data_IF_214884140289
#
_entry.id   IF_214884140289
#
_cell.length_a   1.000
_cell.length_b   1.000
_cell.length_c   1.000
_cell.angle_alpha   90.00
_cell.angle_beta   90.00
_cell.angle_gamma   90.00
#
_symmetry.space_group_name_H-M   'P 1'
#
loop_
_entity.id
_entity.type
_entity.pdbx_description
1 polymer ?
#
# COMPACT_ATOMS: atom_id res chain seq x y z
N UNK A 1 -2.58 -28.26 12.55
CA UNK A 1 -1.54 -28.08 13.55
C UNK A 1 -1.58 -26.39 13.55
N UNK A 2 -0.60 -25.81 13.20
CA UNK A 2 -0.39 -23.94 13.36
C UNK A 2 -2.05 -23.55 13.37
N UNK A 3 -2.46 -23.41 11.97
CA UNK A 3 -3.71 -22.88 12.20
C UNK A 3 -5.10 -23.04 13.28
N UNK A 4 -4.94 -24.45 13.93
CA UNK A 4 -6.07 -25.03 14.95
C UNK A 4 -5.19 -24.27 16.46
N UNK A 5 -3.90 -24.12 16.55
CA UNK A 5 -3.81 -23.28 17.79
C UNK A 5 -3.71 -21.66 17.22
N UNK A 6 -3.80 -21.03 16.48
CA UNK A 6 -4.14 -19.85 15.80
C UNK A 6 -5.53 -19.81 16.56
N UNK A 7 -6.57 -20.59 15.67
CA UNK A 7 -8.19 -20.48 15.83
C UNK A 7 -8.24 -20.41 17.57
N UNK A 8 -7.72 -21.19 18.27
CA UNK A 8 -7.61 -21.13 19.56
C UNK A 8 -7.89 -20.35 20.41
N UNK A 9 -6.35 -19.55 20.58
CA UNK A 9 -5.40 -18.51 20.70
C UNK A 9 -6.63 -17.40 21.02
N UNK A 10 -6.95 -17.55 19.17
CA UNK A 10 -8.07 -15.81 18.65
C UNK A 10 -9.30 -16.02 19.55
N UNK A 11 -9.80 -17.28 19.73
CA UNK A 11 -11.04 -17.62 20.50
C UNK A 11 -10.82 -17.30 21.72
N UNK A 12 -10.08 -17.89 22.39
CA UNK A 12 -10.03 -17.38 23.77
C UNK A 12 -9.77 -16.05 24.42
N UNK A 13 -8.88 -15.78 23.30
CA UNK A 13 -8.96 -13.93 23.95
C UNK A 13 -9.99 -13.42 23.37
N UNK A 14 -11.11 -13.87 22.58
CA UNK A 14 -12.46 -12.88 21.82
C UNK A 14 -12.36 -12.21 20.68
N UNK A 15 -11.60 -12.17 19.97
CA UNK A 15 -10.42 -11.44 18.88
C UNK A 15 -11.45 -12.29 17.73
N UNK A 16 -11.80 -10.96 17.01
CA UNK A 16 -12.92 -10.85 15.19
C UNK A 16 -11.25 -10.35 14.60
N UNK A 17 -10.68 -11.02 13.71
CA UNK A 17 -10.60 -11.22 12.27
C UNK A 17 -11.62 -10.36 11.15
N UNK A 18 -11.38 -9.82 10.04
CA UNK A 18 -12.22 -9.37 8.88
C UNK A 18 -12.82 -10.73 8.29
N UNK A 19 -11.82 -12.07 8.47
CA UNK A 19 -12.24 -13.10 7.96
C UNK A 19 -13.63 -13.39 8.77
N UNK A 20 -13.13 -13.60 10.18
CA UNK A 20 -14.39 -13.87 11.22
C UNK A 20 -15.59 -13.15 10.89
N UNK A 21 -15.45 -12.03 10.63
CA UNK A 21 -16.52 -11.19 10.49
C UNK A 21 -17.84 -11.46 9.30
N UNK A 22 -16.90 -11.99 8.15
CA UNK A 22 -17.77 -12.35 7.06
C UNK A 22 -18.48 -13.81 7.75
N UNK A 23 -17.44 -14.82 7.97
CA UNK A 23 -18.14 -15.77 8.19
C UNK A 23 -18.90 -16.26 9.86
N UNK A 24 -18.91 -15.86 10.69
CA UNK A 24 -19.79 -15.72 11.81
C UNK A 24 -20.82 -14.82 11.69
N UNK A 25 -20.75 -13.99 10.48
CA UNK A 25 -22.20 -13.31 10.13
C UNK A 25 -22.71 -14.55 8.99
N UNK A 26 -22.22 -15.18 8.19
CA UNK A 26 -23.06 -16.29 7.81
C UNK A 26 -23.40 -17.24 8.48
N UNK A 27 -22.51 -18.07 9.37
CA UNK A 27 -22.88 -19.12 9.98
C UNK A 27 -24.00 -18.16 10.86
N UNK A 28 -24.21 -17.48 11.45
CA UNK A 28 -25.73 -16.37 12.48
C UNK A 28 -26.70 -16.80 11.43
N UNK A 29 -26.67 -15.77 10.12
CA UNK A 29 -27.59 -16.39 9.91
C UNK A 29 -27.97 -17.71 9.19
N UNK A 30 -27.11 -18.53 9.01
CA UNK A 30 -27.60 -20.37 8.80
C UNK A 30 -28.03 -21.01 10.13
N UNK A 31 -27.77 -20.44 11.46
CA UNK A 31 -28.04 -21.49 12.81
C UNK A 31 -29.12 -20.45 13.51
N UNK A 32 -29.42 -19.11 12.93
CA UNK A 32 -30.45 -18.89 13.67
C UNK A 32 -31.51 -17.82 12.80
N UNK A 33 -32.49 -18.86 12.68
CA UNK A 33 -33.56 -18.84 11.79
C UNK A 33 -34.25 -17.28 12.02
N UNK A 34 -34.59 -16.95 13.31
CA UNK A 34 -35.34 -15.92 13.72
C UNK A 34 -34.74 -14.30 13.57
N UNK A 35 -33.02 -14.79 13.53
CA UNK A 35 -32.57 -13.76 13.36
C UNK A 35 -32.45 -12.97 11.65
N UNK A 36 -32.15 -14.15 10.88
CA UNK A 36 -32.40 -14.27 9.26
C UNK A 36 -33.38 -13.75 8.76
N UNK A 37 -34.58 -14.21 9.31
CA UNK A 37 -36.22 -13.45 9.44
C UNK A 37 -36.04 -11.84 9.41
N UNK A 38 -35.58 -11.45 10.59
CA UNK A 38 -35.64 -9.82 10.98
C UNK A 38 -34.98 -9.51 9.89
N UNK A 39 -33.55 -9.56 9.27
CA UNK A 39 -32.86 -9.60 8.64
C UNK A 39 -33.79 -9.71 6.80
N UNK A 40 -34.37 -10.21 6.69
CA UNK A 40 -34.73 -10.28 5.58
C UNK A 40 -35.96 -9.73 5.49
N UNK A 41 -36.60 -9.03 6.92
CA UNK A 41 -37.79 -8.22 6.60
C UNK A 41 -37.07 -6.80 6.55
N UNK A 42 -36.24 -6.39 7.42
CA UNK A 42 -35.77 -5.45 7.04
C UNK A 42 -35.25 -4.93 5.68
N UNK A 43 -34.67 -5.56 4.71
CA UNK A 43 -34.06 -5.30 3.70
C UNK A 43 -34.97 -5.67 2.12
N UNK A 44 -35.54 -4.75 2.21
CA UNK A 44 -36.65 -5.04 0.67
C UNK A 44 -36.03 -4.84 -0.56
N UNK A 45 -35.14 -4.67 -0.51
CA UNK A 45 -34.00 -5.05 -1.64
C UNK A 45 -32.49 -4.46 -1.63
N UNK A 46 -31.57 -5.58 -2.30
CA UNK A 46 -30.34 -5.31 -1.51
C UNK A 46 -29.74 -4.75 -3.18
N UNK A 47 -28.40 -4.02 -2.82
CA UNK A 47 -28.04 -3.26 -4.44
C UNK A 47 -26.58 -3.92 -4.09
N UNK A 48 -25.63 -4.18 -5.05
CA UNK A 48 -24.54 -4.59 -4.60
C UNK A 48 -23.59 -4.19 -5.51
N UNK A 49 -22.58 -3.28 -5.14
CA UNK A 49 -21.83 -2.21 -6.29
C UNK A 49 -20.35 -3.66 -6.17
N UNK A 50 -19.90 -3.74 -7.33
CA UNK A 50 -18.59 -4.12 -7.71
C UNK A 50 -18.59 -5.53 -7.69
N UNK A 51 -19.47 -6.11 -8.34
CA UNK A 51 -19.89 -7.79 -7.57
C UNK A 51 -18.87 -8.53 -8.70
N UNK A 52 -17.99 -7.90 -8.95
CA UNK A 52 -17.33 -8.82 -9.91
C UNK A 52 -15.94 -9.45 -8.64
N UNK A 53 -16.18 -8.91 -7.68
CA UNK A 53 -14.72 -9.05 -6.49
C UNK A 53 -15.39 -9.77 -5.28
N UNK A 54 -16.87 -9.89 -5.51
CA UNK A 54 -17.24 -10.69 -4.68
C UNK A 54 -16.94 -12.04 -4.17
N UNK A 55 -16.47 -12.86 -3.07
CA UNK A 55 -16.25 -13.90 -2.76
C UNK A 55 -17.60 -14.83 -2.45
N UNK A 56 -16.97 -16.12 -2.05
CA UNK A 56 -17.88 -17.24 -1.84
C UNK A 56 -19.00 -16.48 -0.23
N UNK A 57 -18.41 -16.80 0.70
CA UNK A 57 -19.26 -16.53 1.40
C UNK A 57 -19.95 -14.70 1.43
N UNK A 58 -19.75 -14.11 1.13
CA UNK A 58 -20.00 -13.04 0.90
C UNK A 58 -21.44 -13.10 -0.46
N UNK A 59 -21.44 -14.03 -1.13
CA UNK A 59 -22.29 -14.67 -2.19
C UNK A 59 -23.65 -15.53 -1.00
N UNK A 60 -23.10 -16.01 -0.51
CA UNK A 60 -23.65 -16.97 0.23
C UNK A 60 -25.01 -16.20 1.27
N UNK A 61 -24.09 -14.72 2.00
CA UNK A 61 -24.97 -14.19 3.00
C UNK A 61 -25.81 -13.29 2.20
N UNK A 62 -25.91 -12.75 0.57
CA UNK A 62 -26.73 -12.09 -0.20
C UNK A 62 -27.98 -13.15 -0.11
N UNK A 63 -26.91 -13.86 -1.18
CA UNK A 63 -28.55 -15.41 -1.20
C UNK A 63 -29.36 -15.37 0.24
N UNK A 64 -28.99 -15.44 1.50
CA UNK A 64 -29.87 -15.86 2.46
C UNK A 64 -30.66 -14.76 2.60
N UNK A 65 -29.95 -13.32 2.40
CA UNK A 65 -30.95 -12.08 2.68
C UNK A 65 -32.09 -11.83 2.10
N UNK A 66 -31.80 -12.21 0.40
CA UNK A 66 -32.56 -11.94 -0.91
C UNK A 66 -33.14 -12.93 -1.03
N UNK A 67 -33.17 -13.92 -0.25
CA UNK A 67 -33.88 -15.32 -0.39
C UNK A 67 -35.27 -15.46 -0.87
N UNK A 68 -36.48 -14.41 0.26
CA UNK A 68 -37.74 -14.15 -0.04
C UNK A 68 -38.35 -14.00 -1.18
N UNK A 69 -37.53 -12.58 -1.79
CA UNK A 69 -38.13 -11.69 -2.26
C UNK A 69 -37.15 -11.86 -3.58
N UNK A 70 -36.03 -11.73 -3.49
CA UNK A 70 -35.17 -12.11 -4.42
C UNK A 70 -35.21 -10.50 -5.50
N UNK A 71 -35.19 -9.29 -4.69
CA UNK A 71 -34.61 -8.04 -5.53
C UNK A 71 -33.37 -7.84 -5.05
N UNK A 72 -32.55 -8.42 -5.94
CA UNK A 72 -31.17 -8.18 -5.53
C UNK A 72 -30.71 -7.76 -7.09
N UNK A 73 -29.85 -6.66 -7.00
CA UNK A 73 -29.10 -5.88 -8.01
C UNK A 73 -27.52 -6.48 -8.05
N UNK A 74 -27.29 -6.60 -8.91
CA UNK A 74 -25.47 -6.76 -9.40
C UNK A 74 -24.91 -5.71 -10.19
N UNK A 75 -24.36 -4.76 -9.21
CA UNK A 75 -23.28 -3.98 -10.45
C UNK A 75 -22.03 -3.89 -10.40
N UNK A 76 -21.34 -4.78 -11.73
CA UNK A 76 -20.19 -4.99 -11.77
C UNK A 76 -19.35 -5.06 -13.05
N UNK A 77 -18.48 -5.46 -13.77
CA UNK A 77 -17.40 -5.30 -14.32
C UNK A 77 -16.74 -6.45 -14.48
N UNK A 78 -17.20 -7.75 -15.16
CA UNK A 78 -16.31 -8.96 -15.23
C UNK A 78 -14.94 -8.84 -15.76
N UNK A 79 -14.70 -7.67 -16.73
CA UNK A 79 -13.19 -7.72 -17.24
C UNK A 79 -12.34 -6.58 -16.12
N UNK A 80 -12.66 -6.10 -14.76
CA UNK A 80 -12.40 -5.42 -13.47
C UNK A 80 -12.09 -6.83 -12.59
N UNK A 81 -12.23 -8.02 -12.95
CA UNK A 81 -12.39 -8.77 -11.65
C UNK A 81 -10.27 -8.67 -11.18
N UNK A 82 -9.99 -7.89 -9.98
CA UNK A 82 -8.86 -8.23 -10.04
C UNK A 82 -8.45 -8.84 -8.56
N UNK A 83 -9.35 -9.11 -7.69
CA UNK A 83 -9.10 -9.85 -6.57
C UNK A 83 -9.17 -11.21 -6.15
N UNK A 84 -9.02 -11.77 -7.52
CA UNK A 84 -9.21 -13.09 -7.33
C UNK A 84 -8.19 -14.21 -6.54
N UNK A 85 -6.78 -13.37 -6.33
CA UNK A 85 -6.01 -13.96 -5.12
C UNK A 85 -6.76 -13.89 -3.93
N UNK A 86 -7.41 -12.96 -3.95
CA UNK A 86 -8.29 -12.71 -2.62
C UNK A 86 -9.50 -13.62 -2.34
N UNK A 87 -9.97 -14.48 -2.79
CA UNK A 87 -10.80 -15.47 -3.26
C UNK A 87 -11.83 -15.21 -3.83
N UNK A 88 -11.94 -13.70 -4.50
CA UNK A 88 -13.46 -13.34 -5.53
C UNK A 88 -13.19 -13.93 -6.62
N UNK A 89 -14.33 -14.40 -7.42
CA UNK A 89 -14.77 -15.25 -8.39
C UNK A 89 -15.52 -14.25 -9.39
N UNK A 90 -14.89 -14.17 -10.84
CA UNK A 90 -16.19 -13.83 -11.40
C UNK A 90 -17.47 -14.49 -11.95
N UNK A 91 -17.13 -15.80 -11.86
CA UNK A 91 -18.39 -16.77 -12.19
C UNK A 91 -19.28 -16.38 -11.32
N UNK A 92 -19.45 -15.41 -10.10
CA UNK A 92 -20.37 -14.86 -9.58
C UNK A 92 -21.30 -14.08 -10.10
N UNK A 93 -20.74 -12.86 -11.08
CA UNK A 93 -21.27 -11.97 -11.93
C UNK A 93 -21.67 -12.56 -12.97
N UNK A 94 -20.41 -13.67 -13.62
CA UNK A 94 -21.06 -14.55 -15.10
C UNK A 94 -22.25 -14.97 -15.54
N UNK A 95 -22.72 -15.88 -14.03
CA UNK A 95 -23.58 -16.44 -14.03
C UNK A 95 -24.41 -16.42 -13.17
N UNK A 96 -24.77 -14.70 -12.83
CA UNK A 96 -25.97 -13.95 -12.18
C UNK A 96 -27.15 -14.18 -12.96
N UNK A 97 -27.28 -13.71 -13.87
CA UNK A 97 -28.53 -14.32 -15.24
C UNK A 97 -28.92 -15.32 -15.07
N UNK A 98 -28.37 -16.44 -14.87
CA UNK A 98 -28.52 -17.47 -14.95
C UNK A 98 -29.34 -18.37 -13.34
N UNK A 99 -28.41 -17.63 -12.67
CA UNK A 99 -28.73 -17.88 -11.18
C UNK A 99 -29.84 -17.69 -10.62
N UNK A 100 -30.52 -16.52 -10.81
CA UNK A 100 -31.47 -15.48 -10.19
C UNK A 100 -32.72 -15.11 -11.25
N UNK A 101 -32.18 -15.34 -12.89
CA UNK A 101 -33.06 -15.41 -13.68
C UNK A 101 -33.31 -14.05 -13.90
N UNK A 102 -32.31 -13.34 -13.41
CA UNK A 102 -32.25 -11.58 -13.28
C UNK A 102 -32.44 -10.93 -15.12
N UNK A 103 -33.07 -10.18 -15.09
CA UNK A 103 -33.09 -9.05 -16.18
C UNK A 103 -31.50 -8.50 -16.15
N UNK A 104 -30.59 -8.45 -17.24
CA UNK A 104 -29.22 -7.74 -17.32
C UNK A 104 -29.52 -6.82 -18.59
N UNK A 105 -28.73 -5.33 -18.00
CA UNK A 105 -28.49 -4.36 -18.75
C UNK A 105 -27.25 -4.03 -18.61
N UNK A 106 -26.47 -3.81 -19.91
CA UNK A 106 -25.43 -3.70 -20.14
C UNK A 106 -25.44 -2.05 -20.86
N UNK A 107 -24.43 -1.33 -19.72
CA UNK A 107 -23.86 0.06 -20.28
C UNK A 107 -22.68 -0.19 -20.81
N UNK A 108 -22.65 -0.10 -21.89
CA UNK A 108 -21.29 0.07 -23.08
C UNK A 108 -21.27 1.67 -23.35
N UNK A 109 -21.90 2.61 -22.74
CA UNK A 109 -21.66 4.00 -22.81
C UNK A 109 -20.45 4.75 -22.10
N UNK A 110 -19.26 5.00 -22.69
CA UNK A 110 -18.11 5.51 -21.61
C UNK A 110 -18.49 7.09 -21.87
N UNK A 111 -18.60 7.62 -20.36
CA UNK A 111 -18.24 8.87 -19.94
C UNK A 111 -17.22 9.48 -19.51
N UNK A 112 -16.33 9.00 -19.14
CA UNK A 112 -15.08 8.65 -18.47
C UNK A 112 -14.15 8.97 -19.20
N UNK A 113 -13.22 8.48 -20.34
CA UNK A 113 -12.38 8.81 -21.30
C UNK A 113 -12.39 9.10 -22.95
N UNK A 114 -11.52 9.47 -23.26
CA UNK A 114 -12.01 10.06 -24.98
C UNK A 114 -11.20 8.49 -26.01
N UNK A 115 -11.41 9.07 -27.48
CA UNK A 115 -11.20 7.74 -27.70
C UNK A 115 -9.74 6.93 -27.65
N UNK A 116 -9.00 7.69 -27.68
CA UNK A 116 -7.31 7.31 -27.65
C UNK A 116 -7.20 6.07 -26.43
N UNK A 117 -7.74 6.47 -25.36
CA UNK A 117 -7.43 5.27 -24.18
C UNK A 117 -9.03 4.66 -24.29
N UNK A 118 -10.21 4.46 -25.07
CA UNK A 118 -11.19 3.55 -25.39
C UNK A 118 -10.36 2.25 -26.23
N UNK A 119 -9.67 3.02 -26.99
CA UNK A 119 -9.32 1.96 -28.41
C UNK A 119 -8.33 1.00 -27.62
N UNK A 120 -7.50 1.93 -26.82
CA UNK A 120 -6.36 0.95 -26.28
C UNK A 120 -7.10 -0.03 -25.15
N UNK A 121 -8.33 0.51 -24.45
CA UNK A 121 -8.26 -0.48 -23.78
C UNK A 121 -9.45 -1.63 -24.30
N UNK A 122 -10.38 -1.79 -25.00
CA UNK A 122 -10.83 -2.51 -26.17
C UNK A 122 -9.91 -3.20 -26.88
N UNK A 123 -9.03 -2.84 -27.30
CA UNK A 123 -7.86 -3.50 -28.06
C UNK A 123 -7.40 -4.30 -27.16
N UNK A 124 -6.78 -4.13 -25.64
CA UNK A 124 -6.50 -5.15 -24.85
C UNK A 124 -6.92 -6.17 -24.51
N UNK A 125 -8.75 -5.75 -24.15
CA UNK A 125 -9.26 -7.09 -23.21
C UNK A 125 -10.09 -8.00 -24.07
N UNK A 126 -10.14 -7.52 -25.71
CA UNK A 126 -10.29 -8.55 -26.47
C UNK A 126 -9.45 -9.68 -26.29
N UNK A 127 -7.96 -10.05 -25.99
CA UNK A 127 -7.62 -10.73 -25.65
C UNK A 127 -8.01 -12.19 -24.99
N UNK A 128 -8.88 -11.59 -23.67
CA UNK A 128 -9.45 -12.54 -22.59
C UNK A 128 -10.71 -13.27 -23.15
N UNK A 129 -10.46 -14.65 -22.64
CA UNK A 129 -11.45 -15.47 -23.09
C UNK A 129 -12.76 -15.54 -21.95
N UNK A 130 -12.47 -15.65 -21.15
CA UNK A 130 -13.72 -16.07 -20.13
C UNK A 130 -14.26 -14.53 -19.39
N UNK A 131 -15.16 -13.97 -20.31
CA UNK A 131 -15.80 -12.88 -20.28
C UNK A 131 -17.13 -12.43 -21.15
N UNK A 132 -17.70 -11.47 -20.59
CA UNK A 132 -18.79 -11.50 -21.55
C UNK A 132 -18.89 -10.63 -22.66
N UNK A 133 -19.07 -11.18 -23.93
CA UNK A 133 -18.92 -10.25 -25.49
C UNK A 133 -19.40 -8.67 -24.98
N UNK A 134 -18.70 -7.69 -24.79
CA UNK A 134 -19.05 -6.51 -25.14
C UNK A 134 -17.86 -5.65 -25.21
N UNK A 135 -17.98 -4.27 -25.64
CA UNK A 135 -17.13 -3.16 -26.18
C UNK A 135 -17.50 -1.65 -25.62
N UNK A 136 -16.82 -1.17 -24.88
CA UNK A 136 -17.23 0.06 -24.98
C UNK A 136 -17.26 1.12 -25.69
N UNK A 137 -18.20 2.19 -25.78
CA UNK A 137 -18.82 3.10 -26.46
C UNK A 137 -18.14 4.62 -26.75
N UNK A 138 -17.65 5.34 -27.11
CA UNK A 138 -17.49 6.59 -27.35
C UNK A 138 -17.96 7.34 -27.06
N UNK A 139 -17.83 8.49 -26.34
CA UNK A 139 -19.14 9.66 -25.90
C UNK A 139 -18.35 10.90 -25.73
N UNK A 140 -17.20 10.59 -25.41
CA UNK A 140 -16.47 12.45 -25.12
C UNK A 140 -15.83 12.46 -25.75
N UNK A 141 -15.89 12.08 -27.41
CA UNK A 141 -15.10 12.84 -28.44
C UNK A 141 -14.06 12.16 -29.13
N UNK A 142 -13.33 12.44 -30.06
CA UNK A 142 -12.32 11.80 -30.88
C UNK A 142 -10.49 11.90 -30.77
N UNK A 143 -11.01 12.85 -29.65
CA UNK A 143 -9.32 13.45 -29.07
C UNK A 143 -8.62 11.94 -27.89
N UNK A 144 -8.21 12.52 -27.09
CA UNK A 144 -6.59 12.25 -26.51
C UNK A 144 -6.10 11.22 -26.61
N UNK A 145 -4.81 11.81 -26.43
CA UNK A 145 -3.15 10.47 -26.62
C UNK A 145 -3.07 9.67 -25.49
N UNK A 146 -2.76 8.31 -26.65
CA UNK A 146 -2.19 7.53 -25.70
C UNK A 146 -1.08 7.19 -26.21
N UNK A 147 -0.07 6.93 -25.60
CA UNK A 147 1.70 7.04 -25.88
C UNK A 147 1.98 6.15 -24.99
N UNK A 148 3.27 5.12 -25.72
CA UNK A 148 4.13 4.29 -24.84
C UNK A 148 5.09 4.89 -25.00
N UNK A 149 5.63 4.75 -24.33
CA UNK A 149 7.46 5.35 -24.13
C UNK A 149 8.11 3.84 -23.64
N UNK A 150 9.43 3.17 -24.34
CA UNK A 150 10.27 2.65 -24.02
C UNK A 150 11.70 2.63 -23.14
N UNK A 151 11.74 2.62 -21.80
CA UNK A 151 13.30 3.10 -21.45
C UNK A 151 14.30 2.05 -20.90
N UNK A 152 15.54 2.19 -21.27
CA UNK A 152 16.41 1.57 -21.01
C UNK A 152 16.60 1.11 -19.48
N UNK A 153 16.43 1.92 -18.57
CA UNK A 153 16.35 1.78 -17.19
C UNK A 153 15.23 2.42 -16.48
N UNK A 154 15.42 2.30 -15.32
CA UNK A 154 14.22 2.37 -14.25
C UNK A 154 14.37 4.27 -13.97
N UNK A 155 15.27 4.38 -14.11
CA UNK A 155 15.84 6.07 -13.63
C UNK A 155 15.26 7.03 -14.79
N UNK A 156 15.81 6.59 -15.74
CA UNK A 156 15.08 7.22 -16.87
C UNK A 156 13.75 7.16 -17.19
N UNK A 157 13.19 6.22 -16.87
CA UNK A 157 11.62 6.10 -16.59
C UNK A 157 10.86 7.29 -15.53
N UNK A 158 11.40 7.11 -14.63
CA UNK A 158 11.63 8.36 -13.73
C UNK A 158 11.59 9.42 -13.88
N UNK A 159 12.76 10.21 -14.58
CA UNK A 159 12.24 11.39 -15.14
C UNK A 159 11.31 11.68 -15.91
N UNK A 160 11.75 10.94 -17.30
CA UNK A 160 10.61 10.95 -18.36
C UNK A 160 9.17 11.15 -17.44
N UNK A 161 8.91 10.46 -16.58
CA UNK A 161 7.71 10.78 -15.96
C UNK A 161 7.31 11.94 -15.16
N UNK A 162 8.53 12.53 -14.92
CA UNK A 162 8.27 13.25 -13.88
C UNK A 162 8.68 15.26 -14.58
N UNK A 163 9.15 14.95 -15.61
CA UNK A 163 8.97 15.79 -16.91
C UNK A 163 7.62 15.75 -17.27
N UNK A 164 6.91 14.26 -18.01
CA UNK A 164 5.45 14.85 -18.35
C UNK A 164 4.70 15.30 -17.24
N UNK A 165 4.61 14.97 -15.71
CA UNK A 165 3.97 16.29 -14.67
C UNK A 165 4.47 17.39 -15.08
N UNK A 166 5.50 17.94 -15.40
CA UNK A 166 5.82 19.23 -15.17
C UNK A 166 4.87 20.21 -16.71
N UNK A 167 5.27 18.92 -17.89
CA UNK A 167 4.87 19.51 -18.85
C UNK A 167 2.91 19.65 -18.77
N UNK A 168 2.26 18.95 -18.23
CA UNK A 168 0.76 18.29 -18.17
C UNK A 168 0.51 19.89 -17.18
N UNK A 169 1.48 20.21 -15.99
CA UNK A 169 1.14 21.57 -15.55
C UNK A 169 0.99 22.65 -16.39
N UNK A 170 2.37 22.75 -16.96
CA UNK A 170 2.45 24.09 -17.63
C UNK A 170 1.37 24.34 -18.57
N UNK A 171 0.70 23.18 -18.79
CA UNK A 171 -0.91 23.20 -19.88
C UNK A 171 -2.05 23.20 -19.08
N UNK A 172 -1.35 23.45 -17.59
CA UNK A 172 -2.98 24.27 -16.75
C UNK A 172 -3.42 22.85 -15.58
N UNK A 173 -3.27 21.40 -15.69
CA UNK A 173 -3.35 20.20 -15.20
C UNK A 173 -3.32 20.64 -14.09
N UNK A 174 -4.33 20.49 -13.07
CA UNK A 174 -3.76 20.23 -11.52
C UNK A 174 -3.39 19.18 -11.37
N UNK A 175 -2.47 19.07 -10.43
CA UNK A 175 -1.43 17.87 -9.96
C UNK A 175 -2.62 16.93 -9.33
N UNK A 176 -3.07 17.06 -8.73
CA UNK A 176 -4.63 16.14 -8.03
C UNK A 176 -5.35 15.38 -9.08
N UNK A 177 -5.04 15.94 -10.63
CA UNK A 177 -5.56 15.54 -11.32
C UNK A 177 -5.03 14.63 -12.60
N UNK A 178 -3.46 14.14 -11.74
CA UNK A 178 -2.80 13.44 -12.19
C UNK A 178 -2.41 12.22 -11.27
N UNK A 179 -2.33 11.16 -11.65
CA UNK A 179 -2.00 9.86 -10.94
C UNK A 179 -1.19 8.96 -11.67
N UNK A 180 0.05 8.50 -11.15
CA UNK A 180 0.46 7.71 -11.63
C UNK A 180 0.82 6.00 -10.51
N UNK A 181 0.19 5.47 -11.88
CA UNK A 181 -0.26 3.68 -11.41
C UNK A 181 1.02 2.70 -11.79
N UNK A 182 1.62 2.17 -10.45
CA UNK A 182 2.38 0.99 -10.70
C UNK A 182 1.96 -0.13 -10.43
N UNK A 183 2.37 -1.46 -10.77
CA UNK A 183 1.78 -2.75 -10.64
C UNK A 183 2.46 -2.91 -9.05
N UNK A 184 3.41 -2.53 -8.57
CA UNK A 184 3.83 -2.65 -7.41
C UNK A 184 4.72 -1.74 -6.74
N UNK A 185 4.58 -1.44 -5.68
CA UNK A 185 5.33 -0.43 -4.59
C UNK A 185 6.92 -0.12 -4.63
N UNK A 186 7.40 -1.70 -5.37
CA UNK A 186 8.79 -1.48 -5.31
C UNK A 186 9.70 -0.44 -6.17
N UNK A 187 8.29 -0.63 -7.87
CA UNK A 187 8.69 0.62 -8.63
C UNK A 187 8.69 2.00 -8.17
N UNK A 188 7.60 2.11 -7.26
CA UNK A 188 7.81 3.71 -6.75
C UNK A 188 9.13 4.68 -6.59
N UNK A 189 10.01 3.72 -5.96
CA UNK A 189 11.13 4.97 -5.67
C UNK A 189 12.41 5.79 -6.99
N UNK A 190 12.34 5.25 -8.08
CA UNK A 190 12.84 5.81 -9.40
C UNK A 190 11.76 6.93 -9.92
N UNK A 191 10.48 6.75 -9.24
CA UNK A 191 9.33 7.88 -9.63
C UNK A 191 9.51 8.83 -8.86
N UNK A 192 9.36 8.30 -7.42
CA UNK A 192 9.34 9.22 -5.78
C UNK A 192 10.80 10.16 -6.35
N UNK A 193 12.34 9.59 -6.41
CA UNK A 193 13.24 10.33 -6.33
C UNK A 193 13.38 11.32 -7.56
N UNK A 194 12.51 10.94 -9.11
CA UNK A 194 12.41 12.11 -9.90
C UNK A 194 11.82 13.35 -9.61
N UNK A 195 10.54 12.88 -8.67
CA UNK A 195 9.42 14.04 -8.35
C UNK A 195 10.46 14.93 -7.49
N UNK A 196 11.29 14.09 -6.40
CA UNK A 196 11.98 15.13 -5.41
C UNK A 196 12.86 15.90 -6.07
N UNK A 197 13.24 15.26 -6.53
CA UNK A 197 14.31 16.03 -7.90
C UNK A 197 14.18 16.83 -8.37
N UNK A 198 12.48 17.39 -8.69
CA UNK A 198 12.57 18.21 -9.91
C UNK A 198 11.43 19.38 -8.63
N UNK A 199 11.44 18.63 -7.80
CA UNK A 199 10.43 19.27 -6.41
C UNK A 199 9.10 19.87 -6.76
N UNK A 200 8.78 18.34 -6.99
CA UNK A 200 6.82 17.89 -7.35
C UNK A 200 6.14 17.63 -6.52
N UNK A 201 5.33 18.24 -5.76
CA UNK A 201 4.71 17.58 -4.49
C UNK A 201 4.17 16.69 -4.83
N UNK A 202 3.86 15.43 -4.29
CA UNK A 202 3.16 13.85 -4.58
C UNK A 202 3.02 13.65 -3.29
N UNK A 203 1.70 12.49 -3.37
CA UNK A 203 1.34 11.20 -2.27
C UNK A 203 1.32 10.13 -2.46
N UNK A 204 1.97 8.99 -2.00
CA UNK A 204 1.60 7.79 -1.50
C UNK A 204 0.12 7.10 -1.49
N UNK A 205 -0.40 6.81 -1.97
CA UNK A 205 -1.79 5.84 -1.73
C UNK A 205 -1.67 4.67 -1.13
N UNK A 206 -1.68 4.18 -0.05
CA UNK A 206 -1.33 2.23 0.62
C UNK A 206 -0.03 2.20 0.74
N UNK A 207 0.79 2.84 0.89
CA UNK A 207 2.08 2.57 1.29
C UNK A 207 2.57 3.70 1.91
N UNK A 208 3.93 3.32 2.93
CA UNK A 208 4.41 5.24 3.39
C UNK A 208 5.60 5.18 2.20
N UNK A 209 5.95 6.61 2.12
CA UNK A 209 6.73 6.97 0.84
C UNK A 209 7.91 6.49 0.93
N UNK A 210 8.74 6.06 -0.06
CA UNK A 210 9.96 5.20 -0.10
C UNK A 210 10.84 5.37 0.48
N UNK A 211 11.44 7.13 1.31
CA UNK A 211 12.27 7.77 2.15
C UNK A 211 11.70 7.74 3.71
N UNK A 212 10.32 7.63 3.62
CA UNK A 212 10.10 7.09 4.98
C UNK A 212 9.46 5.77 5.40
N UNK A 213 9.64 4.71 5.05
CA UNK A 213 9.93 3.46 4.97
C UNK A 213 11.25 3.63 6.13
N UNK A 214 11.12 2.63 6.80
CA UNK A 214 12.03 2.34 7.99
C UNK A 214 13.58 1.84 8.36
N UNK A 215 12.91 0.89 7.18
CA UNK A 215 14.63 0.15 6.37
C UNK A 215 15.22 0.68 5.84
N UNK A 216 14.65 1.96 4.94
CA UNK A 216 15.13 2.54 4.21
C UNK A 216 15.50 4.11 5.06
N UNK A 217 14.86 4.56 6.43
CA UNK A 217 15.51 5.37 6.98
C UNK A 217 16.39 5.03 7.84
N UNK A 218 16.68 3.87 8.56
CA UNK A 218 17.81 3.14 8.92
C UNK A 218 18.93 3.37 8.21
N UNK A 219 19.74 3.15 6.92
CA UNK A 219 20.43 2.79 5.98
C UNK A 219 20.79 4.39 5.97
N UNK A 220 19.76 5.32 5.28
CA UNK A 220 20.10 6.49 5.11
C UNK A 220 20.90 7.26 6.59
N UNK A 221 20.18 6.57 7.59
CA UNK A 221 21.02 7.55 8.95
C UNK A 221 22.38 6.87 8.75
N UNK A 222 22.33 5.42 8.79
CA UNK A 222 23.88 4.72 8.72
C UNK A 222 24.76 5.72 7.87
N UNK A 223 24.37 6.25 6.69
CA UNK A 223 25.31 6.62 5.27
C UNK A 223 25.35 8.39 6.04
N UNK A 224 24.60 8.60 6.84
CA UNK A 224 24.05 10.03 7.39
C UNK A 224 25.67 10.33 8.18
N UNK A 225 25.36 9.03 9.22
CA UNK A 225 26.36 9.26 10.30
C UNK A 225 28.18 8.72 9.66
N UNK A 226 28.03 8.00 9.13
CA UNK A 226 29.31 7.94 8.19
C UNK A 226 29.59 8.71 7.50
N UNK A 227 29.14 9.72 6.90
CA UNK A 227 29.86 10.85 6.22
C UNK A 227 29.98 12.08 7.45
N UNK A 228 29.20 12.15 8.75
CA UNK A 228 29.38 12.95 9.74
C UNK A 228 31.09 12.52 10.70
N UNK A 229 30.94 11.13 10.22
CA UNK A 229 32.39 10.79 11.22
C UNK A 229 33.30 10.91 10.19
N UNK A 230 33.29 10.95 8.72
CA UNK A 230 34.49 11.46 8.23
C UNK A 230 34.84 12.77 7.90
N UNK A 231 34.03 13.67 8.20
CA UNK A 231 34.30 15.30 8.56
C UNK A 231 34.71 15.31 9.90
N UNK A 232 34.55 14.73 11.16
CA UNK A 232 35.29 14.35 12.58
C UNK A 232 36.56 14.04 12.57
N UNK A 233 36.39 12.95 11.78
CA UNK A 233 38.09 12.63 11.48
C UNK A 233 38.88 13.26 10.41
N UNK A 234 38.41 13.56 9.80
CA UNK A 234 39.25 15.23 9.09
C UNK A 234 39.37 16.14 9.99
N UNK A 235 39.55 16.12 11.10
CA UNK A 235 39.76 17.30 12.43
C UNK A 235 38.70 18.64 11.84
N UNK A 236 37.49 18.02 11.80
CA UNK A 236 36.32 19.19 11.26
C UNK A 236 35.62 19.28 12.51
N UNK A 237 34.93 20.16 12.94
CA UNK A 237 33.64 20.07 14.25
C UNK A 237 32.43 20.13 13.21
N UNK A 238 31.69 19.61 14.18
CA UNK A 238 30.01 20.05 13.22
C UNK A 238 29.77 21.27 13.21
N UNK A 239 28.74 21.99 12.28
CA UNK A 239 27.82 23.02 12.03
C UNK A 239 26.70 22.77 13.23
N UNK A 240 25.89 23.94 13.29
CA UNK A 240 24.87 23.51 13.87
C UNK A 240 23.54 22.63 13.39
N UNK A 241 23.60 22.47 12.00
CA UNK A 241 23.04 21.76 11.76
C UNK A 241 23.35 20.64 11.51
N UNK A 242 24.71 20.00 11.07
CA UNK A 242 25.23 19.12 11.35
C UNK A 242 25.15 18.39 12.72
N UNK A 243 25.03 18.53 14.01
CA UNK A 243 24.78 18.45 15.29
C UNK A 243 23.26 18.04 15.50
N UNK A 244 22.32 18.90 15.21
CA UNK A 244 20.85 18.51 14.73
C UNK A 244 20.71 17.07 13.91
N UNK A 245 21.51 16.78 12.12
CA UNK A 245 21.51 15.99 12.18
C UNK A 245 21.90 14.68 12.97
N UNK A 246 23.20 14.75 13.08
CA UNK A 246 23.86 14.07 14.30
C UNK A 246 23.30 13.07 15.52
N UNK A 247 22.23 13.96 16.21
CA UNK A 247 21.75 13.36 17.29
C UNK A 247 20.49 12.77 16.50
N UNK A 248 19.65 13.59 16.08
CA UNK A 248 18.42 12.89 14.51
C UNK A 248 19.13 11.26 14.19
N UNK A 249 20.09 11.23 13.62
CA UNK A 249 20.58 9.90 12.94
C UNK A 249 21.00 8.63 14.06
N UNK A 250 21.65 9.36 15.14
CA UNK A 250 22.41 8.22 16.47
C UNK A 250 21.15 7.86 17.13
N UNK A 251 20.15 8.52 17.56
CA UNK A 251 18.68 8.40 18.21
C UNK A 251 18.37 7.14 17.30
N UNK A 252 18.05 6.94 16.13
CA UNK A 252 17.36 6.52 15.38
C UNK A 252 18.58 5.01 15.07
N UNK A 253 19.69 5.08 14.95
CA UNK A 253 20.88 3.96 14.44
C UNK A 253 21.06 3.29 16.33
N UNK A 254 21.14 4.11 17.71
CA UNK A 254 21.78 3.01 18.34
C UNK A 254 21.05 2.12 18.71
N UNK A 255 19.19 1.93 18.68
CA UNK A 255 19.09 1.15 19.31
C UNK A 255 18.39 0.16 18.32
N UNK A 256 18.52 0.48 16.58
CA UNK A 256 18.05 -0.03 15.71
C UNK A 256 18.97 -0.83 14.70
N UNK A 257 19.48 -1.88 14.47
CA UNK A 257 19.40 -3.40 15.50
C UNK A 257 19.67 -3.16 16.65
N UNK A 258 18.75 -4.31 17.57
CA UNK A 258 19.29 -3.84 18.88
C UNK A 258 20.64 -4.14 19.56
N UNK A 259 21.42 -3.09 20.07
CA UNK A 259 22.57 -3.19 19.92
C UNK A 259 22.73 -3.33 22.30
N UNK A 260 21.99 -3.72 23.05
CA UNK A 260 21.83 -3.29 23.67
C UNK A 260 22.66 -2.06 24.60
N UNK A 261 22.36 -1.11 24.21
CA UNK A 261 22.85 0.29 24.43
C UNK A 261 21.87 0.71 25.25
N UNK A 262 21.88 1.38 26.58
CA UNK A 262 21.22 2.09 27.38
C UNK A 262 20.75 3.24 27.06
N UNK A 263 19.58 4.07 27.15
CA UNK A 263 19.76 5.23 26.87
C UNK A 263 20.80 6.36 27.40
N UNK A 264 20.61 6.24 28.44
CA UNK A 264 22.03 6.92 29.48
C UNK A 264 23.36 7.19 28.55
N UNK A 265 24.08 5.90 28.46
CA UNK A 265 25.28 5.62 27.73
C UNK A 265 24.99 6.07 26.33
N UNK A 266 23.68 6.28 25.57
CA UNK A 266 23.76 6.71 24.33
C UNK A 266 23.54 7.92 24.18
N UNK A 267 23.15 8.75 25.38
CA UNK A 267 23.38 10.34 25.67
C UNK A 267 24.13 10.72 26.17
N UNK A 268 25.17 10.10 26.93
CA UNK A 268 26.71 10.61 27.26
C UNK A 268 27.82 10.18 25.91
N UNK A 269 27.33 9.68 24.99
CA UNK A 269 28.22 9.28 23.85
C UNK A 269 27.64 10.20 23.04
N UNK A 270 26.45 10.87 22.59
CA UNK A 270 26.10 11.81 21.85
C UNK A 270 26.49 13.11 22.37
N UNK A 271 26.73 13.08 23.61
CA UNK A 271 27.40 14.62 24.21
C UNK A 271 28.61 15.20 24.25
N UNK A 272 29.45 13.55 24.38
CA UNK A 272 30.90 13.60 24.20
C UNK A 272 31.42 13.83 22.83
N UNK A 273 30.48 13.25 21.47
CA UNK A 273 30.71 13.31 20.22
C UNK A 273 30.63 15.00 20.18
N UNK A 274 29.30 15.16 20.22
CA UNK A 274 29.11 17.07 20.37
C UNK A 274 30.13 18.14 20.64
N UNK A 275 30.28 17.77 21.85
CA UNK A 275 31.08 18.75 22.50
C UNK A 275 32.70 18.72 22.24
N UNK A 276 33.40 17.36 22.20
CA UNK A 276 35.11 17.32 21.42
C UNK A 276 35.27 17.45 20.16
N UNK A 277 34.29 16.69 19.23
CA UNK A 277 34.29 17.26 18.06
C UNK A 277 35.22 15.36 17.75
N UNK A 278 35.29 14.66 18.73
CA UNK A 278 35.71 13.20 18.76
C UNK A 278 34.92 12.40 17.93
N UNK A 279 35.58 11.36 17.25
CA UNK A 279 35.02 11.07 16.01
C UNK A 279 34.30 9.44 17.02
N UNK A 280 32.98 9.62 16.41
CA UNK A 280 31.84 8.62 16.84
C UNK A 280 32.49 6.84 17.41
N UNK A 281 33.03 6.52 16.57
CA UNK A 281 33.75 5.17 16.39
C UNK A 281 35.03 5.34 17.93
N UNK A 282 35.73 6.30 17.77
CA UNK A 282 36.71 6.45 18.57
C UNK A 282 36.13 6.40 20.41
N UNK A 283 34.78 7.56 20.20
CA UNK A 283 34.03 7.40 21.65
C UNK A 283 33.43 6.11 21.52
N UNK A 284 33.23 5.67 21.05
CA UNK A 284 32.24 4.06 21.29
C UNK A 284 33.01 3.40 21.51
N UNK A 285 34.54 2.90 20.97
CA UNK A 285 35.30 2.40 21.85
C UNK A 285 35.91 2.61 23.12
N UNK A 286 36.13 3.93 23.37
CA UNK A 286 36.87 4.46 24.98
C UNK A 286 35.83 3.85 25.97
N UNK A 287 34.27 4.47 25.78
CA UNK A 287 32.59 3.82 26.62
C UNK A 287 32.86 2.05 26.44
N UNK A 288 32.96 1.04 25.65
CA UNK A 288 33.33 0.12 25.43
C UNK A 288 33.93 -0.62 26.28
N UNK A 289 35.33 -0.12 26.78
CA UNK A 289 36.50 -0.79 27.27
C UNK A 289 36.16 -0.22 28.84
N UNK A 290 35.28 0.68 29.15
CA UNK A 290 35.05 1.23 30.30
C UNK A 290 34.03 0.19 30.90
N UNK A 291 33.07 0.17 29.61
CA UNK A 291 32.10 -0.73 30.78
C UNK A 291 32.26 -2.13 30.87
N UNK A 292 33.26 -2.76 30.05
CA UNK A 292 33.66 -4.31 29.71
C UNK A 292 34.81 -4.52 31.22
N UNK A 293 35.29 -3.61 31.71
CA UNK A 293 36.14 -2.96 33.07
C UNK A 293 34.81 -3.27 34.14
N UNK A 294 33.56 -2.90 34.08
CA UNK A 294 32.82 -2.85 35.17
C UNK A 294 31.71 -3.82 35.05
N UNK A 295 31.84 -4.37 34.38
CA UNK A 295 30.97 -6.39 34.33
C UNK A 295 32.01 -7.04 34.56
N UNK A 296 33.85 -7.01 34.50
CA UNK A 296 34.33 -7.95 35.16
C UNK A 296 34.65 -7.40 36.58
N UNK A 297 34.33 -6.17 37.24
CA UNK A 297 34.62 -6.07 38.77
C UNK A 297 33.06 -6.38 39.30
N UNK A 298 32.17 -6.99 38.48
CA UNK A 298 30.88 -7.10 39.31
C UNK A 298 30.25 -8.57 39.33
N UNK A 299 31.51 -9.55 38.48
CA UNK A 299 31.63 -11.05 38.78
C UNK A 299 33.21 -11.72 39.48
N UNK A 300 33.47 -10.68 40.40
CA UNK A 300 34.03 -10.93 41.89
C UNK A 300 33.45 -10.70 42.84
#
# INVERSE_FOLDING_TARGET
ALYQLYEEVRRDEGMLTFDDQLMTGWELLVRHPDILKEWQARYRAVLVDEFQDVNRAQAEILDLLTAPHRNYMAIGDDDQTIYEWRGADPRFILDFERRYRAQVYFMTENFRCKAGQIVLANGVIRHNRRRRDKALQLTQGFDGVTAVYAHGDAEQMGSTIAKQVLTAQSEGIARKEIAILVRVYAQTPPVEQALITLDIPYVVEGDLPFYLRAEVQALVDYCRLAFLEKQLTAGNGFTPEQVRQFEKSWRQVYWQPKRYISRELAGQIESHVIRTGQPLHTTLRTYGTQSSASVADKLV
#
